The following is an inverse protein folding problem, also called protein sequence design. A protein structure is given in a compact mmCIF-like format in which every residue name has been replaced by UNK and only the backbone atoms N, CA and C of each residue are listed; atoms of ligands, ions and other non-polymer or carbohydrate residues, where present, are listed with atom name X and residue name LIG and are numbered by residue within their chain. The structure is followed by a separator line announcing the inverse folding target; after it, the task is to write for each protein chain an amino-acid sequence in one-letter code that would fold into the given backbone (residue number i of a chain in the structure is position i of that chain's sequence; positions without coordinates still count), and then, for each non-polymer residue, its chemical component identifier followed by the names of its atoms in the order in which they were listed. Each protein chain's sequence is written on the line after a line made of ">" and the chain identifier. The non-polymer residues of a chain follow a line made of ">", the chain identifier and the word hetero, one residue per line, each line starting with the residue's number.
data_IF_954085159780
#
_entry.id   IF_954085159780
#
_cell.length_a   1.000
_cell.length_b   1.000
_cell.length_c   1.000
_cell.angle_alpha   90.00
_cell.angle_beta   90.00
_cell.angle_gamma   90.00
#
_symmetry.space_group_name_H-M   'P 1'
#
loop_
_entity.id
_entity.type
_entity.pdbx_description
1 polymer ?
#
# COMPACT_ATOMS: atom_id res chain seq x y z
N UNK A 1 36.56 9.74 16.45
CA UNK A 1 35.93 9.76 15.11
C UNK A 1 34.59 9.93 15.09
N UNK A 2 33.92 10.67 14.29
CA UNK A 2 32.38 11.16 14.50
C UNK A 2 32.27 10.19 13.80
N UNK A 3 30.62 9.35 14.34
CA UNK A 3 30.20 9.00 12.84
C UNK A 3 29.36 9.40 12.24
N UNK A 4 28.88 10.15 10.99
CA UNK A 4 27.79 10.44 10.47
C UNK A 4 26.85 9.73 9.87
N UNK A 5 25.43 9.26 10.16
CA UNK A 5 24.84 8.75 9.62
C UNK A 5 23.86 8.62 8.83
N UNK A 6 24.28 7.53 7.58
CA UNK A 6 24.02 7.61 6.18
C UNK A 6 22.71 7.98 6.04
N UNK A 7 22.12 8.97 5.30
CA UNK A 7 21.74 9.51 4.34
C UNK A 7 20.26 9.00 3.76
N UNK A 8 19.23 9.91 3.79
CA UNK A 8 17.62 10.03 4.36
C UNK A 8 17.43 8.47 3.49
N UNK A 9 16.66 7.78 3.78
CA UNK A 9 16.26 6.70 2.77
C UNK A 9 15.77 6.91 1.49
N UNK A 10 16.61 6.46 0.89
CA UNK A 10 16.26 6.38 -0.92
C UNK A 10 14.74 6.23 -1.55
N UNK A 11 14.07 7.05 -1.73
CA UNK A 11 13.08 6.61 -2.02
C UNK A 11 12.91 5.20 -3.04
N UNK A 12 12.29 4.21 -2.87
CA UNK A 12 12.13 2.54 -3.25
C UNK A 12 12.36 2.72 -4.90
N UNK A 13 13.17 2.27 -5.63
CA UNK A 13 13.01 2.24 -6.96
C UNK A 13 11.94 1.00 -7.22
N UNK A 14 10.93 1.45 -8.16
CA UNK A 14 9.72 0.77 -8.35
C UNK A 14 10.14 0.62 -10.03
N UNK A 15 9.74 -0.83 -10.82
CA UNK A 15 10.07 -1.32 -12.51
C UNK A 15 8.80 -0.59 -12.71
N UNK A 16 9.09 -0.57 -14.00
CA UNK A 16 8.48 -0.17 -15.00
C UNK A 16 6.88 -1.23 -15.37
N UNK A 17 6.01 -0.59 -15.70
CA UNK A 17 4.62 -1.00 -15.82
C UNK A 17 5.31 -1.98 -17.37
N UNK A 18 5.96 -1.63 -18.20
CA UNK A 18 6.35 -2.27 -19.31
C UNK A 18 6.90 -3.61 -19.09
N UNK A 19 7.96 -3.27 -18.11
CA UNK A 19 9.23 -4.57 -17.21
C UNK A 19 8.65 -5.50 -16.33
N UNK A 20 7.79 -5.30 -15.91
CA UNK A 20 7.11 -5.80 -14.83
C UNK A 20 6.33 -7.43 -15.38
N UNK A 21 6.77 -8.91 -14.87
CA UNK A 21 5.28 -9.73 -15.12
C UNK A 21 5.23 -10.16 -13.80
N UNK A 22 4.33 -11.37 -14.18
CA UNK A 22 3.20 -11.83 -13.11
C UNK A 22 4.41 -13.16 -11.87
N UNK A 23 5.45 -13.86 -12.85
CA UNK A 23 6.50 -14.11 -12.41
C UNK A 23 6.94 -13.00 -11.21
N UNK A 24 7.19 -11.94 -11.35
CA UNK A 24 7.75 -11.46 -10.62
C UNK A 24 6.84 -10.68 -9.53
N UNK A 25 5.82 -11.35 -9.11
CA UNK A 25 4.69 -10.96 -8.16
C UNK A 25 3.46 -10.17 -8.84
N UNK A 26 3.58 -9.32 -9.92
CA UNK A 26 3.01 -8.06 -10.50
C UNK A 26 1.56 -8.78 -10.86
N UNK A 27 0.38 -8.74 -10.17
CA UNK A 27 -0.63 -9.48 -10.83
C UNK A 27 -1.21 -7.98 -11.20
N UNK A 28 -2.75 -9.04 -12.41
CA UNK A 28 -3.60 -8.12 -12.74
C UNK A 28 -3.19 -7.59 -14.26
N UNK A 29 -1.86 -7.68 -14.46
CA UNK A 29 -1.71 -7.02 -15.68
C UNK A 29 -2.60 -7.57 -16.98
N UNK A 30 -3.17 -8.69 -16.93
CA UNK A 30 -4.18 -8.75 -18.18
C UNK A 30 -5.58 -8.74 -17.33
N UNK A 31 -5.83 -7.89 -16.62
CA UNK A 31 -7.41 -7.43 -16.04
C UNK A 31 -7.76 -7.03 -17.37
N UNK A 32 -8.97 -7.14 -17.30
CA UNK A 32 -9.78 -6.52 -19.12
C UNK A 32 -11.35 -5.45 -17.64
N UNK A 33 -11.32 -6.25 -16.76
CA UNK A 33 -12.20 -4.99 -15.72
C UNK A 33 -12.00 -3.54 -15.59
N UNK A 34 -12.82 -2.83 -15.58
CA UNK A 34 -12.91 -1.64 -15.82
C UNK A 34 -12.69 -1.38 -14.60
N UNK A 35 -11.70 -0.12 -14.75
CA UNK A 35 -11.43 1.08 -13.12
C UNK A 35 -12.20 1.07 -11.93
N UNK A 36 -13.92 1.33 -12.91
CA UNK A 36 -15.48 1.49 -11.72
C UNK A 36 -15.43 -0.13 -11.17
N UNK A 37 -15.04 -1.33 -12.01
CA UNK A 37 -15.19 -2.43 -11.43
C UNK A 37 -14.43 -2.45 -10.29
N UNK A 38 -13.31 -2.39 -10.80
CA UNK A 38 -12.13 -2.47 -9.79
C UNK A 38 -12.45 -1.87 -8.69
N UNK A 39 -13.04 -0.02 -8.51
CA UNK A 39 -13.15 0.74 -7.05
C UNK A 39 -14.35 -0.17 -6.53
N UNK A 40 -15.27 -0.51 -6.78
CA UNK A 40 -16.67 -1.30 -6.78
C UNK A 40 -16.09 -2.71 -5.38
N UNK A 41 -15.61 -3.35 -6.08
CA UNK A 41 -14.88 -4.76 -5.44
C UNK A 41 -13.75 -3.87 -4.60
N UNK A 42 -12.94 -2.73 -4.66
CA UNK A 42 -12.35 -2.89 -3.42
C UNK A 42 -12.96 -2.14 -1.92
N UNK A 43 -14.27 -1.47 -2.39
CA UNK A 43 -15.60 -0.76 -1.71
C UNK A 43 -15.79 -2.17 -1.05
N UNK A 44 -16.39 -3.22 -1.40
CA UNK A 44 -16.93 -4.66 -0.85
C UNK A 44 -15.82 -5.24 -0.23
N UNK A 45 -14.44 -5.13 -0.79
CA UNK A 45 -13.54 -6.01 0.05
C UNK A 45 -13.38 -4.82 1.77
N UNK A 46 -12.98 -3.80 1.35
CA UNK A 46 -13.27 -2.86 2.60
C UNK A 46 -14.01 -2.88 3.59
N UNK A 47 -15.38 -3.13 3.19
CA UNK A 47 -16.54 -2.82 4.03
C UNK A 47 -16.78 -4.14 4.42
N UNK A 48 -16.20 -5.58 3.62
CA UNK A 48 -15.73 -6.67 4.52
C UNK A 48 -14.38 -6.66 5.53
N UNK A 49 -13.77 -5.18 5.53
CA UNK A 49 -13.04 -5.35 6.47
C UNK A 49 -13.02 -4.43 8.18
N UNK A 50 -14.84 -4.03 7.87
CA UNK A 50 -15.17 -3.21 8.56
C UNK A 50 -15.03 -1.49 8.44
N UNK A 51 -15.03 -1.16 7.48
CA UNK A 51 -14.83 0.07 6.65
C UNK A 51 -16.04 0.91 5.37
N UNK A 52 -16.85 1.61 6.18
CA UNK A 52 -16.81 2.20 4.46
C UNK A 52 -16.47 3.24 3.68
N UNK A 53 -16.40 3.14 2.32
CA UNK A 53 -15.43 4.07 1.32
C UNK A 53 -16.44 5.05 1.35
N UNK A 54 -15.45 6.39 1.26
CA UNK A 54 -16.35 7.65 1.06
C UNK A 54 -16.46 7.83 0.04
N UNK A 55 -14.73 8.13 -0.70
CA UNK A 55 -13.93 8.22 -1.61
C UNK A 55 -13.14 7.82 -2.76
N UNK A 56 -12.97 7.33 -4.20
CA UNK A 56 -12.15 7.48 -4.38
C UNK A 56 -11.61 8.44 -5.09
N UNK A 57 -10.06 8.95 -4.74
CA UNK A 57 -9.88 10.73 -5.80
C UNK A 57 -8.65 10.54 -6.14
N UNK A 58 -8.90 10.66 -7.51
CA UNK A 58 -7.98 10.12 -8.59
C UNK A 58 -6.94 11.43 -8.60
N UNK A 59 -5.34 11.05 -8.39
CA UNK A 59 -4.35 12.17 -8.23
C UNK A 59 -3.29 11.16 -9.16
N UNK A 60 -2.09 11.92 -8.62
CA UNK A 60 -0.29 11.49 -8.94
C UNK A 60 0.37 11.81 -7.42
N UNK A 61 1.08 10.40 -7.59
CA UNK A 61 2.22 10.39 -6.33
C UNK A 61 3.68 11.25 -7.31
N UNK A 62 3.81 11.87 -6.29
CA UNK A 62 5.21 12.49 -6.33
C UNK A 62 6.52 11.97 -5.78
N UNK A 63 6.88 11.47 -7.17
CA UNK A 63 8.79 10.52 -6.03
C UNK A 63 9.80 11.11 -7.29
N UNK A 64 10.35 10.64 -7.59
CA UNK A 64 11.53 10.44 -8.43
C UNK A 64 10.83 10.57 -10.34
N UNK A 65 9.72 9.80 -10.10
CA UNK A 65 9.04 9.57 -11.80
C UNK A 65 7.63 10.01 -11.00
N UNK A 66 7.04 10.84 -11.81
CA UNK A 66 5.09 10.89 -11.38
C UNK A 66 4.27 9.44 -11.81
N UNK A 67 3.70 9.27 -10.79
CA UNK A 67 2.82 8.01 -11.07
C UNK A 67 1.43 8.67 -10.67
N UNK A 68 1.03 7.96 -11.95
CA UNK A 68 -0.43 8.08 -11.65
C UNK A 68 -1.04 7.51 -10.39
N UNK A 69 -2.35 7.61 -9.48
CA UNK A 69 -2.97 6.76 -8.50
C UNK A 69 -4.08 7.03 -8.03
N UNK A 70 -4.69 6.50 -7.33
CA UNK A 70 -6.03 6.52 -6.40
C UNK A 70 -5.35 7.02 -4.45
N UNK A 71 -6.41 7.63 -4.40
CA UNK A 71 -6.19 7.84 -2.85
C UNK A 71 -7.72 7.62 -2.40
N UNK A 72 -7.59 6.67 -1.66
CA UNK A 72 -8.85 5.83 -0.90
C UNK A 72 -9.35 6.53 0.48
N UNK A 73 -10.50 6.97 0.43
CA UNK A 73 -10.68 7.73 2.09
C UNK A 73 -11.69 6.85 2.49
N UNK A 74 -11.51 6.19 3.54
CA UNK A 74 -13.11 5.33 4.13
C UNK A 74 -12.80 5.97 5.89
N UNK A 75 -13.98 5.81 6.60
CA UNK A 75 -14.08 5.63 7.86
C UNK A 75 -14.29 4.26 8.16
N UNK A 76 -13.86 3.56 9.37
CA UNK A 76 -14.03 2.47 9.99
C UNK A 76 -14.49 2.85 11.43
N UNK A 77 -15.51 1.80 11.76
CA UNK A 77 -16.22 2.03 13.36
C UNK A 77 -15.56 1.44 14.26
N UNK A 78 -15.23 2.31 15.19
CA UNK A 78 -14.77 2.04 16.65
C UNK A 78 -14.91 0.85 17.22
N UNK A 79 -15.05 0.27 18.32
CA UNK A 79 -15.89 -0.63 19.10
C UNK A 79 -16.67 0.53 19.98
N UNK A 80 -16.32 2.05 20.28
CA UNK A 80 -16.88 2.54 20.83
C UNK A 80 -17.87 3.63 20.27
N UNK A 81 -18.23 3.10 18.95
CA UNK A 81 -18.77 3.91 17.78
C UNK A 81 -18.50 4.91 17.25
N UNK A 82 -17.15 5.26 17.42
CA UNK A 82 -16.71 6.56 16.61
C UNK A 82 -16.34 5.82 15.17
N UNK A 83 -16.30 6.69 14.71
CA UNK A 83 -16.14 6.54 13.28
C UNK A 83 -14.38 7.42 12.93
N UNK A 84 -13.54 6.63 12.97
CA UNK A 84 -11.94 6.78 12.82
C UNK A 84 -11.53 6.97 10.94
N UNK A 85 -11.44 8.05 10.50
CA UNK A 85 -11.03 8.59 9.27
C UNK A 85 -9.60 7.67 9.04
N UNK A 86 -9.90 6.76 7.75
CA UNK A 86 -8.67 6.31 7.06
C UNK A 86 -8.48 6.68 5.30
N UNK A 87 -7.13 6.40 5.00
CA UNK A 87 -6.27 6.56 3.75
C UNK A 87 -5.72 5.92 3.37
N UNK A 88 -6.04 5.46 1.84
CA UNK A 88 -5.29 3.97 1.51
C UNK A 88 -5.00 4.67 -0.09
N UNK A 89 -3.44 5.24 0.02
CA UNK A 89 -2.59 5.92 -1.32
C UNK A 89 -2.18 4.93 -2.15
N UNK A 90 -2.46 4.50 -3.35
CA UNK A 90 -2.21 3.66 -4.43
C UNK A 90 -1.52 4.65 -5.74
N UNK A 91 -0.17 4.18 -5.64
CA UNK A 91 0.24 4.75 -7.19
C UNK A 91 0.16 3.13 -7.95
N UNK A 92 -0.28 3.75 -9.15
CA UNK A 92 0.36 2.74 -10.32
C UNK A 92 1.92 3.07 -10.45
N UNK A 93 2.47 1.96 -11.25
CA UNK A 93 3.93 1.49 -11.72
C UNK A 93 3.71 2.85 -12.93
N UNK A 94 4.93 3.92 -12.98
CA UNK A 94 5.76 4.63 -13.78
C UNK A 94 5.87 3.37 -15.05
N UNK A 95 5.42 4.18 -16.33
CA UNK A 95 5.71 3.64 -17.42
C UNK A 95 6.34 4.60 -18.50
N UNK A 96 7.04 3.89 -19.72
CA UNK A 96 8.29 4.40 -20.38
C UNK A 96 7.72 5.18 -21.42
N UNK A 97 8.14 6.42 -21.31
CA UNK A 97 7.13 7.34 -22.68
C UNK A 97 7.48 7.03 -24.22
N UNK A 98 9.22 6.63 -24.12
CA UNK A 98 9.35 5.95 -25.81
C UNK A 98 8.90 4.14 -25.61
N UNK A 99 8.23 3.34 -25.92
CA UNK A 99 8.17 2.16 -25.95
C UNK A 99 7.76 1.58 -26.96
N UNK A 100 8.38 0.78 -28.13
CA UNK A 100 8.20 0.29 -29.03
C UNK A 100 7.32 -0.35 -29.59
N UNK A 101 5.93 -0.84 -28.77
CA UNK A 101 4.95 -1.32 -29.02
C UNK A 101 3.56 -0.17 -29.81
N UNK A 102 3.08 -0.91 -30.56
CA UNK A 102 1.93 0.01 -31.16
C UNK A 102 1.02 0.70 -29.89
N UNK A 103 0.62 0.75 -28.47
CA UNK A 103 0.25 1.26 -27.60
C UNK A 103 0.40 2.37 -27.37
N UNK A 104 -0.78 3.37 -27.40
CA UNK A 104 -0.32 4.49 -26.68
C UNK A 104 0.22 4.95 -25.51
N UNK A 105 0.88 5.47 -24.37
CA UNK A 105 0.73 5.83 -23.68
C UNK A 105 0.18 5.72 -23.15
N UNK A 106 -0.87 6.67 -23.37
CA UNK A 106 -2.26 6.49 -22.65
C UNK A 106 -3.16 5.68 -21.96
N UNK A 107 -3.12 4.56 -23.04
CA UNK A 107 -3.68 3.10 -22.38
C UNK A 107 -2.49 1.79 -21.71
N UNK A 108 -1.37 2.14 -21.82
CA UNK A 108 -0.37 1.85 -20.79
C UNK A 108 -0.74 2.27 -19.19
N UNK A 109 -0.65 4.08 -19.09
CA UNK A 109 -1.20 4.16 -18.07
C UNK A 109 -2.21 3.87 -17.12
N UNK A 110 -3.55 3.51 -17.93
CA UNK A 110 -5.08 3.07 -17.91
C UNK A 110 -4.80 1.90 -17.47
N UNK A 111 -3.31 0.93 -18.34
CA UNK A 111 -3.74 -0.41 -17.61
C UNK A 111 -2.66 -0.41 -16.59
N UNK A 112 -1.64 0.36 -16.32
CA UNK A 112 -0.91 0.19 -15.02
C UNK A 112 -1.97 0.85 -13.60
N UNK A 113 -2.56 1.73 -13.99
CA UNK A 113 -4.05 2.06 -12.79
C UNK A 113 -4.74 0.91 -12.94
N UNK A 114 -4.93 -0.03 -13.77
CA UNK A 114 -6.15 -0.82 -13.41
C UNK A 114 -5.59 -2.03 -12.79
N UNK A 115 -4.16 -1.61 -13.16
CA UNK A 115 -3.11 -3.41 -12.52
C UNK A 115 -2.97 -3.16 -10.99
N UNK A 116 -3.11 -1.52 -10.43
CA UNK A 116 -2.42 -0.99 -8.95
C UNK A 116 -3.84 -1.67 -8.57
N UNK A 117 -5.26 -0.75 -8.79
CA UNK A 117 -6.19 -1.64 -8.31
C UNK A 117 -6.63 -2.58 -8.25
N UNK A 118 -6.35 -3.69 -9.23
CA UNK A 118 -6.16 -5.24 -8.89
C UNK A 118 -5.37 -5.94 -7.44
N UNK A 119 -4.10 -5.19 -7.33
CA UNK A 119 -3.29 -5.75 -6.75
C UNK A 119 -3.83 -5.17 -4.94
N UNK A 120 -4.64 -3.55 -5.32
CA UNK A 120 -5.41 -3.62 -4.20
C UNK A 120 -6.51 -4.64 -3.21
N UNK A 121 -7.35 -4.46 -4.47
CA UNK A 121 -8.21 -5.85 -4.49
C UNK A 121 -7.73 -7.08 -3.63
N UNK A 122 -6.40 -7.41 -4.82
CA UNK A 122 -6.40 -8.85 -3.71
C UNK A 122 -5.51 -9.20 -2.35
N UNK A 123 -4.93 -7.29 -2.53
CA UNK A 123 -4.15 -7.43 -0.83
C UNK A 123 -5.29 -7.27 0.25
N UNK A 124 -6.61 -6.76 -0.10
CA UNK A 124 -7.55 -6.34 0.93
C UNK A 124 -8.52 -7.76 0.94
N UNK A 125 -8.43 -8.52 -0.11
CA UNK A 125 -8.96 -10.17 0.31
C UNK A 125 -8.27 -10.87 1.00
N UNK A 126 -6.71 -10.48 0.86
CA UNK A 126 -5.82 -11.61 1.58
C UNK A 126 -5.96 -11.23 3.25
N UNK A 127 -5.71 -9.77 3.37
CA UNK A 127 -6.03 -9.39 4.38
C UNK A 127 -7.02 -9.51 5.59
N UNK A 128 -8.61 -9.70 4.82
CA UNK A 128 -9.73 -10.36 5.12
C UNK A 128 -9.55 -12.01 5.26
N UNK A 129 -8.75 -12.83 4.78
CA UNK A 129 -8.42 -13.76 5.23
C UNK A 129 -8.08 -13.98 6.42
N UNK A 130 -6.76 -13.14 7.14
CA UNK A 130 -5.55 -13.24 7.74
C UNK A 130 -6.66 -12.44 9.01
N UNK A 131 -7.38 -11.72 9.28
CA UNK A 131 -8.58 -11.34 10.21
C UNK A 131 -9.02 -12.45 10.51
N UNK A 132 -9.39 -13.78 9.70
CA UNK A 132 -9.85 -15.18 10.42
C UNK A 132 -8.98 -15.62 10.83
N UNK A 133 -7.90 -16.05 10.58
CA UNK A 133 -7.26 -16.72 10.53
C UNK A 133 -6.45 -16.36 11.74
N UNK A 134 -6.02 -15.02 12.15
CA UNK A 134 -4.94 -14.81 13.45
C UNK A 134 -6.40 -13.47 14.43
N UNK A 135 -6.68 -13.95 15.28
CA UNK A 135 -6.87 -13.06 16.17
C UNK A 135 -6.34 -11.47 16.88
N UNK A 136 -6.81 -10.48 16.51
CA UNK A 136 -6.13 -9.05 16.89
C UNK A 136 -5.40 -8.71 15.68
N UNK A 137 -5.68 -9.61 14.19
CA UNK A 137 -5.15 -8.97 13.00
C UNK A 137 -6.26 -8.00 13.13
N UNK A 138 -5.61 -6.76 12.43
CA UNK A 138 -6.24 -5.63 12.33
C UNK A 138 -5.81 -4.48 10.67
N UNK A 139 -6.40 -5.40 9.54
CA UNK A 139 -5.67 -4.89 8.52
C UNK A 139 -5.86 -3.17 8.25
N UNK A 140 -6.48 -2.68 8.55
CA UNK A 140 -6.61 -1.27 7.96
C UNK A 140 -6.11 -0.26 9.42
N UNK A 141 -5.73 -0.41 10.27
CA UNK A 141 -4.92 0.36 11.96
C UNK A 141 -3.90 0.66 10.73
N UNK A 142 -2.79 0.29 10.62
CA UNK A 142 -1.82 1.19 9.75
C UNK A 142 -2.81 2.28 8.76
N UNK A 143 -3.59 2.22 8.43
CA UNK A 143 -4.07 3.08 7.45
C UNK A 143 -5.19 4.38 8.02
N UNK A 144 -5.67 4.25 9.25
CA UNK A 144 -5.88 5.17 9.96
C UNK A 144 -5.09 6.60 10.43
N UNK A 145 -6.20 7.69 9.98
CA UNK A 145 -5.47 8.93 10.40
C UNK A 145 -5.27 9.17 11.37
N UNK A 146 -4.26 9.72 11.80
CA UNK A 146 -3.97 10.66 13.65
C UNK A 146 -5.03 11.83 13.85
N UNK A 147 -5.21 11.63 14.82
CA UNK A 147 -6.53 12.93 15.19
C UNK A 147 -5.71 13.97 15.04
N UNK A 148 -6.33 14.71 14.11
CA UNK A 148 -5.72 16.22 14.03
C UNK A 148 -4.72 16.38 12.73
N UNK A 149 -4.33 15.06 12.42
CA UNK A 149 -3.62 14.98 11.14
C UNK A 149 -3.53 14.51 9.84
N UNK A 150 -3.33 14.86 8.89
CA UNK A 150 -3.13 14.30 7.76
C UNK A 150 -2.65 13.25 7.43
N UNK A 151 -1.69 12.45 8.29
CA UNK A 151 -0.94 11.07 8.77
C UNK A 151 -1.60 10.11 9.38
N UNK A 152 -1.74 9.01 7.79
CA UNK A 152 -1.41 7.78 8.87
C UNK A 152 -0.83 7.13 10.01
N UNK A 153 -1.38 6.70 10.54
CA UNK A 153 -0.64 5.98 11.76
C UNK A 153 0.89 4.98 11.42
N UNK A 154 0.68 4.69 9.93
CA UNK A 154 2.31 3.94 10.00
C UNK A 154 2.79 5.54 9.79
N UNK A 155 2.71 6.23 8.70
CA UNK A 155 3.64 7.50 8.80
C UNK A 155 3.82 8.10 9.82
N UNK A 156 2.87 8.46 11.48
CA UNK A 156 3.04 8.88 12.40
C UNK A 156 4.38 8.02 12.89
N UNK A 157 4.07 6.41 13.07
CA UNK A 157 4.85 6.19 13.74
C UNK A 157 6.30 5.48 13.10
N UNK A 158 6.59 5.70 11.46
CA UNK A 158 7.82 6.05 10.38
C UNK A 158 8.61 7.09 10.82
N UNK A 159 7.91 8.52 11.34
CA UNK A 159 8.42 9.50 12.24
C UNK A 159 8.81 9.85 13.13
N UNK A 160 8.15 8.50 14.38
CA UNK A 160 8.45 9.19 15.74
C UNK A 160 10.26 9.36 16.14
N UNK A 161 10.22 9.86 16.59
CA UNK A 161 11.63 9.48 17.20
C UNK A 161 11.97 8.48 18.34
N UNK A 162 10.70 8.54 19.12
CA UNK A 162 11.04 7.43 20.63
C UNK A 162 11.27 6.18 20.08
N UNK A 163 9.99 6.11 18.46
CA UNK A 163 10.45 4.29 18.10
C UNK A 163 11.56 4.21 17.69
N UNK A 164 12.86 4.73 16.98
CA UNK A 164 13.71 4.45 16.61
C UNK A 164 14.78 3.94 17.57
N UNK A 165 14.07 4.04 19.18
CA UNK A 165 14.81 3.28 20.34
C UNK A 165 14.48 1.56 20.63
N UNK A 166 13.45 1.41 19.47
CA UNK A 166 13.06 -0.22 19.80
C UNK A 166 13.58 -0.97 18.67
N UNK A 167 13.64 -0.19 17.76
CA UNK A 167 14.81 -1.08 17.07
C UNK A 167 15.93 -1.28 17.56
N UNK A 168 16.31 -3.39 17.63
CA UNK A 168 17.81 -3.03 18.18
C UNK A 168 18.80 -2.49 17.35
N UNK A 169 20.22 -1.44 18.28
CA UNK A 169 20.67 -1.21 17.34
C UNK A 169 21.53 -1.79 16.90
N UNK A 170 21.56 -1.94 15.53
CA UNK A 170 22.04 -2.30 14.36
C UNK A 170 23.52 -2.86 14.76
N UNK A 171 23.25 -3.94 15.27
CA UNK A 171 24.55 -4.61 15.68
C UNK A 171 24.37 -5.76 16.22
N UNK A 172 23.10 -6.51 16.36
CA UNK A 172 22.81 -7.99 17.06
C UNK A 172 22.61 -8.84 15.74
N UNK A 173 23.43 -9.62 15.02
CA UNK A 173 23.28 -11.34 14.45
C UNK A 173 22.35 -11.72 15.25
N UNK A 174 21.39 -11.65 13.69
CA UNK A 174 20.14 -12.52 14.76
C UNK A 174 20.76 -13.80 14.93
N UNK A 175 20.57 -14.81 16.24
CA UNK A 175 20.72 -15.66 16.63
C UNK A 175 19.67 -16.45 16.59
N UNK A 176 19.60 -17.32 15.70
CA UNK A 176 18.49 -18.49 14.81
C UNK A 176 17.93 -19.53 16.52
N UNK A 177 17.30 -19.31 17.29
CA UNK A 177 17.02 -19.79 18.23
C UNK A 177 16.39 -20.85 18.16
N UNK A 178 16.86 -22.21 18.32
CA UNK A 178 16.08 -23.53 17.87
C UNK A 178 14.80 -23.38 18.89
N UNK A 179 14.06 -23.84 18.24
CA UNK A 179 12.60 -24.03 18.52
C UNK A 179 13.04 -25.58 19.17
N UNK A 180 12.81 -25.79 20.43
CA UNK A 180 12.83 -27.35 21.10
C UNK A 180 10.98 -27.59 20.47
N UNK A 181 11.12 -28.46 19.85
CA UNK A 181 9.64 -29.02 20.17
C UNK A 181 9.28 -30.00 21.37
N UNK A 182 8.64 -29.12 21.42
CA UNK A 182 7.94 -29.96 23.32
C UNK A 182 7.02 -31.37 22.97
#
# INVERSE_FOLDING_TARGET
>A
MNFIPETPKEEQEVPYFDDVTEKDGWQGMATTKSIETLQNEITNALFRLGAHVLSFQRGKYQGKTSRDGFRVHYVLMAADGRNVPGRIDIAALPVKTSYSLSRTEKKRRDQALRMALYMLRTAMQGAWNMQQLSPGFSALVPFMLGQGTDKTISELWSESPIMNNLLPPGDEEFIEGEAREL
#
